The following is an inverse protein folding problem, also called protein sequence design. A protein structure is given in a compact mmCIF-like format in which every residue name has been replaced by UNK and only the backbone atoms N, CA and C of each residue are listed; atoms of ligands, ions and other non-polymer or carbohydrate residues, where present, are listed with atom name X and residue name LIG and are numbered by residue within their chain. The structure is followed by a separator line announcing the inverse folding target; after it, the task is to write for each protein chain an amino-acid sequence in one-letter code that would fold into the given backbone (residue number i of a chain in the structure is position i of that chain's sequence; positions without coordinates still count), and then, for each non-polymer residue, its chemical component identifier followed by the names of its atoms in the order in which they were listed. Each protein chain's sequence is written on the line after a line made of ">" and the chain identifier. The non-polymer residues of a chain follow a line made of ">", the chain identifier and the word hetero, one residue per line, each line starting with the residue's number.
data_IF_490069849867
#
_entry.id   IF_490069849867
#
_cell.length_a   1.000
_cell.length_b   1.000
_cell.length_c   1.000
_cell.angle_alpha   90.00
_cell.angle_beta   90.00
_cell.angle_gamma   90.00
#
_symmetry.space_group_name_H-M   'P 1'
#
loop_
_entity.id
_entity.type
_entity.pdbx_description
1 polymer ?
#
# COMPACT_ATOMS: atom_id res chain seq x y z
N UNK A 1 3.90 3.25 10.94
CA UNK A 1 4.11 4.38 10.00
C UNK A 1 4.96 5.34 10.85
N UNK A 2 4.28 6.53 12.13
CA UNK A 2 4.88 7.22 13.01
C UNK A 2 5.52 6.90 13.66
N UNK A 3 5.31 5.85 14.47
CA UNK A 3 6.35 5.17 15.73
C UNK A 3 7.92 4.60 14.92
N UNK A 4 7.82 4.78 13.46
CA UNK A 4 8.70 4.14 12.92
C UNK A 4 9.53 5.69 12.35
N UNK A 5 8.91 6.49 12.17
CA UNK A 5 9.40 7.59 11.93
C UNK A 5 10.56 8.34 13.29
N UNK A 6 9.77 8.29 14.05
CA UNK A 6 10.01 8.84 15.44
C UNK A 6 11.37 8.26 15.77
N UNK A 7 11.52 6.93 15.54
CA UNK A 7 12.62 6.15 15.91
C UNK A 7 13.66 6.33 14.90
N UNK A 8 13.37 6.56 13.76
CA UNK A 8 14.38 7.31 12.57
C UNK A 8 15.12 8.31 12.98
N UNK A 9 14.06 9.26 13.31
CA UNK A 9 14.32 10.67 13.79
C UNK A 9 15.53 10.58 14.74
N UNK A 10 15.56 10.12 15.36
CA UNK A 10 16.49 9.61 16.94
C UNK A 10 17.73 8.58 16.53
N UNK A 11 17.79 8.33 15.37
CA UNK A 11 18.83 7.14 14.77
C UNK A 11 19.76 8.51 13.96
N UNK A 12 19.12 8.96 12.83
CA UNK A 12 19.34 10.13 12.80
C UNK A 12 20.04 11.66 13.49
N UNK A 13 19.08 11.53 14.52
CA UNK A 13 19.78 12.82 15.28
C UNK A 13 21.19 12.27 16.11
N UNK A 14 20.96 11.29 16.49
CA UNK A 14 22.60 10.16 16.87
C UNK A 14 23.91 10.19 16.21
N UNK A 15 23.49 10.37 14.76
CA UNK A 15 24.37 10.17 13.74
C UNK A 15 24.91 11.47 13.32
N UNK A 16 24.10 12.36 13.76
CA UNK A 16 24.54 13.77 13.47
C UNK A 16 25.29 14.25 14.48
N UNK A 17 25.06 14.06 15.91
CA UNK A 17 26.16 13.92 16.50
C UNK A 17 27.16 13.52 16.82
N UNK A 18 27.27 12.44 16.89
CA UNK A 18 28.52 11.36 16.84
C UNK A 18 29.37 12.13 15.30
N UNK A 19 29.02 12.47 14.58
CA UNK A 19 29.61 13.05 12.99
C UNK A 19 30.29 14.46 13.43
N UNK A 20 29.72 14.89 14.33
CA UNK A 20 29.79 16.58 15.20
C UNK A 20 29.31 17.23 13.91
N UNK A 21 27.89 17.01 13.32
CA UNK A 21 27.41 17.92 12.30
C UNK A 21 26.15 18.77 13.41
N UNK A 22 26.29 19.34 14.23
CA UNK A 22 26.05 20.55 15.08
C UNK A 22 25.40 21.36 13.91
N UNK A 23 25.39 22.35 13.23
CA UNK A 23 24.72 22.81 12.27
C UNK A 23 23.76 22.39 11.39
N UNK A 24 23.87 21.16 11.17
CA UNK A 24 22.56 20.37 10.18
C UNK A 24 21.51 20.11 11.46
N UNK A 25 22.09 19.39 12.51
CA UNK A 25 21.33 19.07 13.69
C UNK A 25 20.55 19.80 13.93
N UNK A 26 20.94 21.07 14.27
CA UNK A 26 20.06 23.03 14.36
C UNK A 26 18.63 22.88 13.65
N UNK A 27 19.25 22.54 11.97
CA UNK A 27 18.43 22.87 11.40
C UNK A 27 17.21 21.78 11.30
N UNK A 28 17.90 20.95 11.51
CA UNK A 28 16.91 19.20 11.08
C UNK A 28 15.63 19.68 12.57
N UNK A 29 16.10 20.07 13.73
CA UNK A 29 15.17 20.30 15.11
C UNK A 29 14.55 21.17 14.73
N UNK A 30 14.69 22.26 13.85
CA UNK A 30 14.08 23.38 13.12
C UNK A 30 12.72 23.36 13.13
N UNK A 31 13.31 22.44 11.26
CA UNK A 31 12.44 21.57 10.44
C UNK A 31 11.01 20.43 11.04
N UNK A 32 11.98 19.73 11.69
CA UNK A 32 10.85 19.00 12.74
C UNK A 32 9.82 19.53 13.79
N UNK A 33 10.17 20.40 14.20
CA UNK A 33 9.40 21.85 15.18
C UNK A 33 8.25 22.50 14.07
N UNK A 34 8.41 22.74 12.75
CA UNK A 34 7.93 23.36 11.93
C UNK A 34 7.18 22.56 10.67
N UNK A 35 7.17 21.03 11.58
CA UNK A 35 6.60 19.64 10.57
C UNK A 35 5.45 20.19 10.37
N UNK A 36 4.33 19.96 9.83
CA UNK A 36 2.95 20.42 9.53
C UNK A 36 2.03 18.69 9.24
N UNK A 37 3.16 17.96 8.82
CA UNK A 37 3.20 16.33 8.68
C UNK A 37 2.86 15.65 10.20
N UNK A 38 2.72 16.15 10.97
CA UNK A 38 3.41 15.53 12.33
C UNK A 38 3.84 14.35 12.52
N UNK A 39 4.88 14.03 11.86
CA UNK A 39 5.89 12.96 11.49
C UNK A 39 4.64 11.19 11.41
N UNK A 40 3.34 12.17 10.29
CA UNK A 40 3.03 11.09 10.06
C UNK A 40 1.69 10.10 10.55
N UNK A 41 2.07 10.78 11.59
CA UNK A 41 0.70 10.71 13.16
C UNK A 41 -0.25 11.35 12.60
N UNK A 42 -1.18 10.11 12.72
CA UNK A 42 -2.75 11.11 12.54
C UNK A 42 -3.33 11.64 13.80
N UNK A 43 -3.05 10.54 14.64
CA UNK A 43 -4.42 11.34 15.85
C UNK A 43 -3.12 12.81 15.92
N UNK A 44 -2.04 13.42 15.73
CA UNK A 44 -1.25 14.89 15.63
C UNK A 44 -1.66 15.57 14.75
N UNK A 45 -2.24 14.84 13.51
CA UNK A 45 -2.89 15.79 12.66
C UNK A 45 -4.35 15.61 13.11
N UNK A 46 -5.15 14.81 14.06
CA UNK A 46 -6.21 14.99 14.03
C UNK A 46 -7.23 16.25 15.01
N UNK A 47 -5.86 15.65 16.32
CA UNK A 47 -5.41 16.98 17.22
C UNK A 47 -5.47 18.27 17.05
N UNK A 48 -4.91 18.22 15.81
CA UNK A 48 -4.55 19.61 15.01
C UNK A 48 -5.89 20.09 14.28
N UNK A 49 -6.55 19.89 13.30
CA UNK A 49 -7.55 19.98 13.10
C UNK A 49 -8.92 20.46 14.22
N UNK A 50 -8.92 19.63 14.80
CA UNK A 50 -9.61 20.45 16.26
C UNK A 50 -9.29 21.06 16.71
N UNK A 51 -7.91 21.17 17.43
CA UNK A 51 -7.14 22.47 17.77
C UNK A 51 -7.50 23.60 17.22
N UNK A 52 -8.07 23.61 15.82
CA UNK A 52 -8.11 25.13 14.39
C UNK A 52 -9.54 24.92 15.21
N UNK A 53 -10.25 24.29 14.90
CA UNK A 53 -12.25 23.98 15.31
C UNK A 53 -12.36 24.91 16.36
N UNK A 54 -11.65 24.26 17.49
CA UNK A 54 -11.74 24.94 19.20
C UNK A 54 -11.36 26.30 19.74
N UNK A 55 -10.24 26.62 18.69
CA UNK A 55 -9.93 28.54 18.28
C UNK A 55 -10.85 29.25 17.38
N UNK A 56 -11.73 28.36 17.10
CA UNK A 56 -11.98 29.37 15.77
C UNK A 56 -11.17 30.08 14.99
N UNK A 57 -10.47 29.19 14.45
CA UNK A 57 -9.09 29.60 13.54
C UNK A 57 -9.82 29.05 12.16
N UNK A 58 -10.53 29.42 11.46
CA UNK A 58 -11.10 28.57 10.17
C UNK A 58 -10.28 29.06 9.01
N UNK A 59 -9.35 30.41 8.93
CA UNK A 59 -7.84 30.44 8.04
C UNK A 59 -7.15 29.16 8.27
N UNK A 60 -6.82 29.06 9.55
CA UNK A 60 -5.86 27.52 10.03
C UNK A 60 -5.98 26.44 9.52
N UNK A 61 -7.63 26.45 9.72
CA UNK A 61 -8.10 24.87 9.35
C UNK A 61 -8.13 25.20 7.84
N UNK A 62 -8.36 26.10 6.98
CA UNK A 62 -8.61 25.42 5.65
C UNK A 62 -7.16 25.26 4.98
N UNK A 63 -6.00 26.36 5.83
CA UNK A 63 -5.05 25.90 4.84
C UNK A 63 -4.01 25.00 5.30
N UNK A 64 -4.24 24.38 6.38
CA UNK A 64 -3.95 22.82 7.06
C UNK A 64 -4.70 22.11 5.48
N UNK A 65 -5.89 22.25 5.96
CA UNK A 65 -6.35 21.38 5.04
C UNK A 65 -5.66 21.36 3.45
N UNK A 66 -5.90 22.38 2.99
CA UNK A 66 -5.52 22.88 1.67
C UNK A 66 -3.72 22.39 1.62
N UNK A 67 -2.89 22.53 2.53
CA UNK A 67 -1.64 21.97 2.48
C UNK A 67 -2.18 19.89 2.45
N UNK A 68 -2.52 19.66 3.29
CA UNK A 68 -3.01 17.95 3.21
C UNK A 68 -3.09 17.55 1.87
N UNK A 69 -3.78 18.38 1.02
CA UNK A 69 -4.73 18.15 -0.25
C UNK A 69 -3.53 17.93 -1.31
N UNK A 70 -2.76 19.01 -0.65
CA UNK A 70 -1.24 19.67 -2.08
C UNK A 70 -0.74 18.51 -1.95
N UNK A 71 -0.75 18.10 -0.67
CA UNK A 71 0.56 16.58 -0.59
C UNK A 71 0.69 15.47 -0.06
N UNK A 72 -0.57 15.29 0.05
CA UNK A 72 -1.16 13.78 0.68
C UNK A 72 -1.83 13.35 -0.55
N UNK A 73 -3.27 14.09 -0.58
CA UNK A 73 -4.02 13.64 -0.98
C UNK A 73 -4.28 13.39 -3.22
N UNK A 74 -3.16 14.70 -3.49
CA UNK A 74 -2.87 15.00 -4.80
C UNK A 74 -2.78 13.67 -5.22
N UNK A 75 -1.72 12.79 -4.45
CA UNK A 75 -1.52 11.59 -5.00
C UNK A 75 -2.41 10.44 -5.11
N UNK A 76 -3.47 10.55 -4.42
CA UNK A 76 -4.81 9.73 -4.85
C UNK A 76 -5.17 9.27 -6.29
N UNK A 77 -5.37 8.12 -6.51
CA UNK A 77 -6.36 8.11 -7.51
C UNK A 77 -7.68 8.99 -7.84
N UNK A 78 -8.22 9.45 -8.97
CA UNK A 78 -9.43 9.82 -9.14
C UNK A 78 -10.42 9.98 -8.38
N UNK A 79 -10.39 8.43 -8.38
CA UNK A 79 -12.04 7.42 -7.59
C UNK A 79 -12.42 7.87 -6.29
N UNK A 80 -11.29 8.39 -5.52
CA UNK A 80 -11.31 8.86 -4.01
C UNK A 80 -11.25 10.11 -4.12
N UNK A 81 -11.33 10.69 -4.78
CA UNK A 81 -11.25 12.26 -4.35
C UNK A 81 -13.20 12.76 -3.98
N UNK A 82 -14.01 11.87 -4.44
CA UNK A 82 -15.47 12.24 -4.17
C UNK A 82 -15.34 12.29 -2.14
N UNK A 83 -14.41 10.99 -2.04
CA UNK A 83 -13.99 11.13 -0.54
C UNK A 83 -13.62 12.31 0.42
N UNK A 84 -12.55 12.20 -0.53
CA UNK A 84 -11.50 13.44 0.05
C UNK A 84 -12.76 14.41 -0.04
N UNK A 85 -13.18 14.72 -0.66
CA UNK A 85 -14.90 15.66 -0.46
C UNK A 85 -15.35 15.90 0.73
N UNK A 86 -16.44 14.95 0.52
CA UNK A 86 -16.74 14.39 1.47
C UNK A 86 -16.42 14.52 3.25
N UNK A 87 -14.99 14.13 3.16
CA UNK A 87 -14.56 14.51 4.70
C UNK A 87 -14.29 16.03 4.62
N UNK A 88 -13.92 16.98 3.46
CA UNK A 88 -13.41 18.32 3.52
C UNK A 88 -15.05 18.97 3.69
N UNK A 89 -15.98 18.54 3.79
CA UNK A 89 -17.25 18.77 3.57
C UNK A 89 -17.50 18.88 5.12
N UNK A 90 -17.81 17.19 6.00
CA UNK A 90 -18.32 17.06 6.88
C UNK A 90 -17.49 17.68 8.03
N UNK A 91 -15.73 17.92 7.60
CA UNK A 91 -14.96 19.15 8.17
C UNK A 91 -15.37 20.05 8.80
N UNK A 92 -16.26 20.93 7.58
CA UNK A 92 -16.60 22.19 7.74
C UNK A 92 -17.66 22.22 8.69
N UNK A 93 -18.49 21.27 8.33
CA UNK A 93 -19.73 21.23 8.93
C UNK A 93 -19.30 21.17 10.49
N UNK A 94 -18.27 20.21 10.90
CA UNK A 94 -18.01 20.01 11.99
C UNK A 94 -17.93 21.52 12.90
N UNK A 95 -16.97 22.57 11.99
CA UNK A 95 -16.26 23.93 12.41
C UNK A 95 -17.39 24.32 12.97
N UNK A 96 -18.93 24.55 11.88
CA UNK A 96 -19.99 25.08 12.25
C UNK A 96 -21.45 25.03 13.22
N UNK A 97 -21.12 23.38 13.26
CA UNK A 97 -22.13 22.83 14.64
C UNK A 97 -21.09 23.37 15.36
N UNK A 98 -20.02 23.22 15.77
CA UNK A 98 -19.11 23.77 17.13
C UNK A 98 -19.22 25.15 17.20
N UNK A 99 -19.33 25.94 16.12
CA UNK A 99 -19.53 27.34 16.53
C UNK A 99 -20.92 27.82 17.28
N UNK A 100 -21.89 27.11 16.60
CA UNK A 100 -23.30 27.56 16.92
C UNK A 100 -23.75 26.60 18.26
N UNK A 101 -22.78 25.53 18.63
CA UNK A 101 -23.38 24.51 20.12
C UNK A 101 -22.69 25.50 21.57
N UNK A 102 -21.61 26.48 20.72
CA UNK A 102 -21.20 27.68 21.84
C UNK A 102 -21.61 28.35 21.80
N UNK A 103 -23.10 28.43 21.11
CA UNK A 103 -23.54 29.74 20.60
C UNK A 103 -22.97 31.42 20.40
N UNK A 104 -21.47 31.19 19.53
CA UNK A 104 -20.93 32.11 18.56
C UNK A 104 -21.37 32.04 17.68
N UNK A 105 -22.64 33.39 17.45
CA UNK A 105 -23.31 33.38 15.80
C UNK A 105 -22.74 34.64 15.23
N UNK A 106 -21.42 35.08 15.36
CA UNK A 106 -20.37 35.93 15.07
C UNK A 106 -19.46 35.27 14.13
N UNK A 107 -19.03 33.75 14.35
CA UNK A 107 -18.44 32.90 13.96
C UNK A 107 -18.67 31.80 12.69
N UNK A 108 -20.16 31.61 13.44
CA UNK A 108 -21.05 31.01 12.62
C UNK A 108 -21.37 31.96 10.90
N UNK A 109 -21.25 33.29 11.68
CA UNK A 109 -21.78 34.55 10.15
C UNK A 109 -20.70 34.62 9.52
N UNK A 110 -19.47 34.62 10.14
CA UNK A 110 -18.09 34.48 9.48
C UNK A 110 -17.63 33.42 8.64
N UNK A 111 -17.80 32.13 9.06
CA UNK A 111 -17.77 31.58 8.14
C UNK A 111 -18.30 31.48 7.14
N UNK A 112 -19.80 31.46 6.89
CA UNK A 112 -20.96 31.56 5.89
C UNK A 112 -20.34 32.85 4.84
N UNK A 113 -20.03 34.05 5.73
CA UNK A 113 -19.17 34.91 4.62
C UNK A 113 -18.17 34.94 4.08
N UNK A 114 -17.01 34.15 4.66
CA UNK A 114 -16.09 33.97 3.79
C UNK A 114 -15.84 33.28 2.87
N UNK A 115 -16.96 31.88 2.88
CA UNK A 115 -17.27 30.89 2.62
C UNK A 115 -18.24 30.37 1.02
N UNK A 116 -19.28 31.91 1.22
CA UNK A 116 -20.14 31.95 0.44
C UNK A 116 -19.40 31.49 -0.87
N UNK A 117 -18.65 32.24 -1.75
CA UNK A 117 -18.56 32.29 -3.12
C UNK A 117 -17.81 30.66 -4.02
N UNK A 118 -17.12 30.05 -2.52
CA UNK A 118 -16.82 28.47 -2.90
C UNK A 118 -18.24 27.09 -2.42
N UNK A 119 -18.83 28.13 -1.67
CA UNK A 119 -19.59 27.17 -1.18
C UNK A 119 -21.24 27.21 -2.39
N UNK A 120 -21.33 28.01 -2.91
CA UNK A 120 -22.74 28.68 -2.84
C UNK A 120 -23.14 27.60 -3.99
N UNK A 121 -22.09 27.09 -4.73
CA UNK A 121 -22.40 26.19 -6.08
C UNK A 121 -22.02 24.83 -5.49
N UNK A 122 -22.18 24.44 -4.12
CA UNK A 122 -22.29 22.75 -3.96
C UNK A 122 -23.49 23.07 -3.22
N UNK A 123 -24.61 21.86 -4.22
CA UNK A 123 -25.67 21.64 -3.59
C UNK A 123 -25.78 21.11 -1.99
N UNK A 124 -24.96 20.67 -1.49
CA UNK A 124 -24.72 19.94 0.03
C UNK A 124 -24.86 21.14 1.23
N UNK A 125 -24.46 22.29 0.40
CA UNK A 125 -24.80 23.66 1.56
C UNK A 125 -25.65 24.19 1.41
N UNK A 126 -26.38 24.28 0.51
CA UNK A 126 -27.65 25.03 0.33
C UNK A 126 -29.01 25.46 1.46
N UNK A 127 -28.94 23.93 1.86
CA UNK A 127 -30.12 23.85 3.22
C UNK A 127 -29.25 24.84 4.32
N UNK A 128 -27.70 24.76 4.00
CA UNK A 128 -26.86 25.16 5.27
C UNK A 128 -26.87 26.56 5.52
N UNK A 129 -26.95 27.09 4.66
CA UNK A 129 -26.97 28.92 4.81
C UNK A 129 -28.00 29.55 5.47
N UNK A 130 -29.34 29.02 5.43
CA UNK A 130 -29.66 29.45 6.78
C UNK A 130 -29.63 29.28 8.10
N UNK A 131 -28.65 28.38 8.62
CA UNK A 131 -28.15 28.13 9.90
C UNK A 131 -28.07 29.21 10.89
N UNK A 132 -27.39 30.07 10.62
CA UNK A 132 -27.35 31.39 11.28
C UNK A 132 -28.09 32.18 11.84
N UNK A 133 -29.34 32.05 11.32
CA UNK A 133 -30.79 32.41 11.37
C UNK A 133 -31.63 31.70 12.10
N UNK A 134 -31.08 30.62 12.65
CA UNK A 134 -31.52 29.26 12.90
C UNK A 134 -31.33 29.49 14.51
N UNK A 135 -32.90 29.99 15.26
CA UNK A 135 -32.72 29.60 16.90
C UNK A 135 -32.43 28.95 17.58
N UNK A 136 -32.64 27.86 16.79
CA UNK A 136 -32.46 26.15 17.79
C UNK A 136 -32.18 25.22 16.56
N UNK A 137 -31.45 25.43 15.80
CA UNK A 137 -31.41 23.93 14.74
C UNK A 137 -31.15 22.56 15.46
N UNK A 138 -30.57 22.49 16.60
CA UNK A 138 -30.48 21.28 16.91
C UNK A 138 -31.62 20.59 17.14
N UNK A 139 -33.04 21.47 17.18
CA UNK A 139 -34.30 20.78 17.06
C UNK A 139 -35.03 20.60 15.65
N UNK A 140 -34.45 20.92 14.59
CA UNK A 140 -34.81 20.79 13.14
C UNK A 140 -34.28 19.83 12.37
N UNK A 141 -35.02 18.61 11.82
CA UNK A 141 -34.94 17.37 11.79
C UNK A 141 -33.85 17.30 10.79
N UNK A 142 -33.50 18.06 9.67
CA UNK A 142 -32.50 18.48 8.69
C UNK A 142 -31.41 18.35 9.46
N UNK A 143 -30.82 18.98 10.87
CA UNK A 143 -29.81 19.19 11.40
C UNK A 143 -29.84 18.78 12.78
N UNK A 144 -30.54 18.71 13.06
CA UNK A 144 -30.36 17.85 14.50
C UNK A 144 -29.40 16.20 14.78
N UNK A 145 -28.96 15.23 13.84
CA UNK A 145 -28.05 14.27 13.31
C UNK A 145 -27.31 15.21 13.59
N UNK A 146 -26.41 16.07 13.06
CA UNK A 146 -25.01 16.75 12.75
C UNK A 146 -25.03 17.67 14.34
N UNK A 147 -25.62 17.49 15.23
CA UNK A 147 -25.51 18.25 16.31
C UNK A 147 -25.50 17.06 17.28
N UNK A 148 -25.48 15.78 16.95
CA UNK A 148 -25.20 14.79 17.74
C UNK A 148 -23.42 14.35 18.30
N UNK A 149 -23.37 13.76 19.07
CA UNK A 149 -22.02 13.78 19.53
C UNK A 149 -21.58 12.14 19.22
N UNK A 150 -22.65 11.45 18.62
CA UNK A 150 -22.86 10.46 17.81
C UNK A 150 -21.93 10.30 16.48
N UNK A 151 -22.29 11.95 16.10
CA UNK A 151 -21.86 12.25 14.56
C UNK A 151 -20.66 12.54 14.64
N UNK A 152 -20.13 13.40 15.00
CA UNK A 152 -19.14 13.96 15.26
C UNK A 152 -17.84 13.06 15.72
N UNK A 153 -18.10 11.75 16.34
CA UNK A 153 -17.02 11.01 16.85
C UNK A 153 -17.06 9.90 15.91
N UNK A 154 -17.76 9.44 15.10
CA UNK A 154 -18.18 8.50 13.62
C UNK A 154 -17.17 9.60 12.58
N UNK A 155 -17.59 10.99 12.63
CA UNK A 155 -16.67 11.52 11.36
C UNK A 155 -15.08 11.47 11.80
N UNK A 156 -14.92 12.04 13.22
CA UNK A 156 -13.62 11.30 13.35
C UNK A 156 -13.10 10.44 12.92
N UNK A 157 -13.29 9.12 14.10
CA UNK A 157 -12.93 8.15 13.50
C UNK A 157 -13.16 7.43 12.12
N UNK A 158 -14.00 7.80 11.00
CA UNK A 158 -13.88 7.69 9.73
C UNK A 158 -12.56 8.60 8.89
N UNK A 159 -12.51 9.98 9.40
CA UNK A 159 -11.18 10.57 9.06
C UNK A 159 -9.76 9.92 9.57
N UNK A 160 -9.82 9.50 10.67
CA UNK A 160 -8.78 8.99 11.64
C UNK A 160 -8.20 7.53 10.60
N UNK A 161 -9.18 6.53 10.25
CA UNK A 161 -9.56 5.18 9.60
C UNK A 161 -8.88 6.04 7.95
N UNK A 162 -9.53 7.14 7.45
CA UNK A 162 -8.76 7.16 6.04
C UNK A 162 -7.40 7.86 5.70
N UNK A 163 -7.25 8.43 6.84
CA UNK A 163 -5.60 9.23 7.25
C UNK A 163 -4.85 7.90 7.67
N UNK A 164 -5.06 7.28 8.08
CA UNK A 164 -4.17 5.48 8.56
C UNK A 164 -4.36 5.04 7.45
N UNK A 165 -4.46 4.58 6.71
CA UNK A 165 -4.97 3.68 5.39
C UNK A 165 -3.95 4.41 4.19
N UNK A 166 -4.42 5.71 4.19
CA UNK A 166 -3.78 6.55 3.21
C UNK A 166 -1.86 6.48 3.46
N UNK A 167 -2.09 6.55 4.49
CA UNK A 167 -0.19 5.93 5.45
C UNK A 167 0.25 5.03 5.18
N UNK A 168 -0.48 4.24 4.84
CA UNK A 168 0.27 2.72 4.86
C UNK A 168 -0.23 2.43 3.27
N UNK A 169 -0.37 3.18 2.60
CA UNK A 169 -0.22 2.81 1.33
C UNK A 169 0.98 4.05 0.44
N UNK A 170 1.47 4.61 1.23
CA UNK A 170 2.60 5.53 0.45
C UNK A 170 3.77 4.77 0.79
N UNK A 171 4.79 4.93 0.03
CA UNK A 171 6.01 4.32 0.04
C UNK A 171 6.55 4.66 1.00
N UNK A 172 7.35 3.89 1.66
CA UNK A 172 8.03 3.91 3.00
C UNK A 172 9.41 4.33 2.37
N UNK A 173 10.23 5.35 2.97
CA UNK A 173 11.65 5.55 2.72
C UNK A 173 12.16 4.33 2.84
N UNK A 174 13.84 4.08 2.33
CA UNK A 174 14.64 2.68 2.80
C UNK A 174 14.73 2.56 4.28
N UNK A 175 15.16 3.73 4.65
CA UNK A 175 15.91 4.49 5.67
C UNK A 175 14.56 3.97 7.14
N UNK A 176 13.22 4.17 6.78
CA UNK A 176 12.21 3.86 7.55
C UNK A 176 11.72 2.69 7.69
N UNK A 177 12.59 1.99 6.72
CA UNK A 177 12.01 -0.22 6.43
C UNK A 177 13.17 -0.66 7.20
N UNK A 178 14.44 -0.01 7.26
CA UNK A 178 15.44 -0.86 7.43
C UNK A 178 16.00 -2.11 8.26
N UNK A 179 15.39 -0.82 9.42
CA UNK A 179 14.91 -1.74 11.19
C UNK A 179 14.35 -3.27 10.97
N UNK A 180 12.88 -3.11 9.86
CA UNK A 180 12.20 -4.24 9.83
C UNK A 180 12.57 -4.89 8.96
N UNK A 181 13.73 -4.51 7.99
CA UNK A 181 14.17 -5.62 7.14
C UNK A 181 15.15 -6.45 7.22
N UNK A 182 16.36 -5.92 8.54
CA UNK A 182 16.91 -6.67 9.49
C UNK A 182 16.41 -7.65 10.40
N UNK A 183 15.52 -7.08 10.91
CA UNK A 183 14.61 -8.10 11.47
C UNK A 183 13.92 -8.98 10.77
N UNK A 184 13.30 -9.07 9.57
CA UNK A 184 12.73 -9.87 9.14
C UNK A 184 13.49 -11.09 8.12
N UNK A 185 14.89 -9.97 8.09
CA UNK A 185 15.91 -11.42 7.27
C UNK A 185 16.55 -12.13 8.58
N UNK A 186 16.66 -11.26 9.56
CA UNK A 186 17.19 -12.36 11.00
C UNK A 186 16.04 -13.46 11.05
N UNK A 187 14.75 -12.95 11.62
CA UNK A 187 13.98 -14.59 11.76
C UNK A 187 14.23 -15.24 10.37
N UNK A 188 13.89 -15.00 8.99
CA UNK A 188 14.25 -15.94 8.31
C UNK A 188 15.17 -16.67 8.16
N UNK A 189 16.49 -16.46 8.57
CA UNK A 189 17.81 -16.85 8.81
C UNK A 189 17.29 -17.80 9.86
N UNK A 190 16.68 -17.48 10.86
CA UNK A 190 16.74 -18.24 12.45
C UNK A 190 15.35 -19.55 11.42
N UNK A 191 14.86 -19.28 10.65
CA UNK A 191 13.85 -20.47 10.58
C UNK A 191 14.88 -21.13 9.36
N UNK A 192 15.43 -20.68 8.39
CA UNK A 192 15.85 -21.67 7.73
C UNK A 192 17.08 -22.45 8.73
N UNK A 193 17.82 -22.01 9.39
CA UNK A 193 18.54 -22.96 10.30
C UNK A 193 18.10 -23.85 10.94
N UNK A 194 16.80 -23.51 11.61
CA UNK A 194 16.18 -24.58 12.32
C UNK A 194 15.71 -25.54 11.42
N UNK A 195 15.15 -25.15 10.17
CA UNK A 195 14.82 -26.27 9.15
C UNK A 195 16.07 -27.25 8.08
N UNK A 196 17.01 -26.41 8.52
CA UNK A 196 18.17 -27.04 8.21
C UNK A 196 18.45 -27.94 9.36
N UNK A 197 18.45 -27.54 10.52
CA UNK A 197 18.53 -28.56 11.76
C UNK A 197 17.62 -30.12 11.55
N UNK A 198 16.48 -29.27 11.41
CA UNK A 198 14.99 -30.76 11.46
C UNK A 198 15.60 -31.86 10.05
N UNK A 199 16.03 -31.36 8.65
CA UNK A 199 16.82 -31.57 7.66
C UNK A 199 17.80 -32.95 8.22
N UNK A 200 19.11 -32.47 8.56
CA UNK A 200 20.09 -32.61 9.15
C UNK A 200 19.43 -34.19 10.36
N UNK A 201 18.84 -34.11 10.95
CA UNK A 201 18.02 -34.93 11.77
C UNK A 201 17.20 -36.10 11.56
N UNK A 202 16.68 -35.72 10.30
CA UNK A 202 15.81 -36.97 10.01
C UNK A 202 16.49 -37.24 8.70
N UNK A 203 17.22 -36.61 8.31
CA UNK A 203 18.63 -37.64 6.99
C UNK A 203 19.51 -38.64 7.92
N UNK A 204 19.84 -38.24 9.38
CA UNK A 204 20.13 -39.08 10.26
C UNK A 204 19.30 -39.95 10.91
N UNK A 205 18.35 -40.28 11.43
CA UNK A 205 17.12 -41.11 11.34
C UNK A 205 17.23 -41.57 9.87
N UNK A 206 16.88 -41.13 8.90
CA UNK A 206 17.01 -42.30 7.75
C UNK A 206 18.20 -43.29 7.47
N UNK A 207 19.16 -42.87 8.14
CA UNK A 207 20.56 -43.29 7.53
C UNK A 207 20.87 -44.52 8.87
N UNK A 208 20.00 -44.47 10.08
CA UNK A 208 20.24 -45.84 11.31
C UNK A 208 18.99 -46.13 10.94
N UNK A 209 17.68 -46.24 10.12
CA UNK A 209 16.98 -46.74 9.92
C UNK A 209 17.22 -47.93 8.79
N UNK A 210 18.02 -47.16 7.83
CA UNK A 210 19.16 -48.13 6.99
C UNK A 210 19.76 -49.12 7.09
N UNK A 211 20.88 -48.64 8.43
CA UNK A 211 21.42 -49.15 8.96
C UNK A 211 21.10 -50.58 10.42
N UNK A 212 19.93 -50.09 10.55
CA UNK A 212 18.78 -51.27 11.56
C UNK A 212 18.31 -51.91 10.85
N UNK A 213 17.83 -51.78 9.20
CA UNK A 213 17.11 -52.80 8.33
C UNK A 213 18.57 -53.56 8.06
N UNK A 214 19.15 -54.68 9.04
CA UNK A 214 19.61 -56.34 9.09
C UNK A 214 19.77 -56.18 7.95
N UNK A 215 21.02 -55.95 6.60
CA UNK A 215 21.50 -56.46 5.33
C UNK A 215 21.35 -58.00 5.33
N UNK A 216 19.78 -58.60 5.46
CA UNK A 216 19.65 -60.30 4.97
C UNK A 216 19.66 -60.36 3.79
N UNK A 217 21.59 -60.77 3.73
CA UNK A 217 21.30 -61.36 2.28
C UNK A 217 20.71 -62.03 1.27
N UNK A 218 19.55 -61.82 1.07
CA UNK A 218 18.94 -62.91 0.21
C UNK A 218 19.42 -63.35 -0.66
N UNK A 219 20.20 -64.62 -0.36
CA UNK A 219 20.77 -65.36 -1.32
C UNK A 219 19.61 -66.05 -2.63
N UNK A 220 19.67 -66.10 -4.33
CA UNK A 220 18.77 -66.12 -5.04
C UNK A 220 18.16 -67.49 -4.76
N UNK A 221 16.77 -67.48 -5.35
CA UNK A 221 15.97 -68.85 -5.13
C UNK A 221 16.78 -70.35 -5.53
N UNK A 222 17.54 -69.95 -6.37
CA UNK A 222 18.36 -71.62 -6.98
C UNK A 222 19.10 -72.23 -5.41
N UNK A 223 19.73 -71.30 -4.90
CA UNK A 223 20.17 -71.46 -4.09
C UNK A 223 18.99 -72.25 -2.72
N UNK A 224 18.06 -72.08 -2.42
CA UNK A 224 17.11 -72.38 -1.33
C UNK A 224 17.12 -73.89 -1.87
N UNK A 225 17.69 -74.17 -2.33
CA UNK A 225 17.01 -75.94 -2.74
C UNK A 225 18.58 -76.80 -2.60
N UNK A 226 19.37 -76.38 -2.56
CA UNK A 226 21.13 -76.98 -2.49
C UNK A 226 20.79 -78.20 -1.39
N UNK A 227 20.17 -77.81 -0.43
CA UNK A 227 19.98 -79.48 0.44
C UNK A 227 18.90 -80.37 -0.13
N UNK A 228 19.10 -80.02 -0.93
CA UNK A 228 18.01 -81.69 -1.37
C UNK A 228 18.83 -82.51 -2.69
N UNK A 229 20.04 -82.06 -2.85
CA UNK A 229 20.79 -82.72 -4.27
C UNK A 229 21.66 -83.50 -3.66
N UNK A 230 21.28 -84.51 -2.68
CA UNK A 230 21.70 -85.66 -2.43
C UNK A 230 20.88 -86.93 -2.99
N UNK A 231 19.67 -86.78 -2.70
CA UNK A 231 18.98 -87.68 -2.54
C UNK A 231 17.84 -88.07 -4.15
N UNK A 232 18.10 -87.55 -4.99
CA UNK A 232 17.17 -87.61 -6.31
C UNK A 232 18.23 -87.59 -7.68
N UNK A 233 18.71 -88.56 -8.20
CA UNK A 233 19.31 -88.67 -9.57
C UNK A 233 19.95 -90.01 -9.22
N UNK A 234 19.42 -91.41 -9.16
CA UNK A 234 19.07 -92.69 -9.10
C UNK A 234 18.44 -93.32 -9.56
N UNK A 235 17.08 -92.30 -10.57
CA UNK A 235 16.06 -93.46 -10.94
C UNK A 235 16.22 -93.31 -12.87
N UNK A 236 17.17 -93.53 -13.35
CA UNK A 236 16.79 -94.50 -14.96
C UNK A 236 15.41 -93.81 -15.49
N UNK A 237 15.98 -93.66 -16.80
CA UNK A 237 15.65 -93.87 -18.13
C UNK A 237 13.89 -93.28 -18.06
N UNK A 238 13.47 -93.17 -19.42
CA UNK A 238 12.64 -93.54 -21.10
C UNK A 238 11.75 -92.34 -21.57
N UNK A 239 12.25 -92.51 -22.92
CA UNK A 239 11.70 -92.44 -23.49
C UNK A 239 10.76 -90.68 -24.04
N UNK A 240 10.93 -90.14 -25.14
CA UNK A 240 9.99 -89.38 -25.94
C UNK A 240 8.73 -88.83 -25.68
N UNK A 241 8.21 -87.59 -25.66
CA UNK A 241 7.86 -87.48 -27.27
C UNK A 241 7.64 -85.94 -26.75
N UNK A 242 7.57 -84.70 -28.00
CA UNK A 242 6.74 -83.58 -28.13
C UNK A 242 5.48 -83.84 -28.55
N UNK A 243 4.39 -82.84 -28.71
CA UNK A 243 4.61 -81.98 -29.13
C UNK A 243 2.86 -80.93 -28.22
N UNK A 244 3.33 -79.84 -27.97
CA UNK A 244 2.18 -78.34 -28.19
C UNK A 244 0.78 -78.50 -27.30
N UNK A 245 0.34 -77.59 -26.30
CA UNK A 245 -1.02 -76.70 -26.85
C UNK A 245 -1.28 -75.82 -26.08
N UNK A 246 -1.62 -74.61 -26.64
CA UNK A 246 -3.04 -74.09 -25.28
C UNK A 246 -2.73 -73.16 -23.94
N UNK A 247 -2.73 -72.08 -23.55
CA UNK A 247 -4.04 -71.11 -24.38
C UNK A 247 -4.14 -69.56 -23.30
N UNK A 248 -4.57 -68.91 -23.84
CA UNK A 248 -4.70 -67.20 -23.47
C UNK A 248 -5.73 -67.04 -22.33
N UNK A 249 -6.22 -66.29 -21.63
CA UNK A 249 -6.00 -64.59 -21.76
C UNK A 249 -5.75 -63.56 -20.55
N UNK A 250 -5.66 -62.20 -20.91
CA UNK A 250 -6.69 -61.26 -20.09
C UNK A 250 -6.39 -60.85 -18.59
N UNK A 251 -5.60 -60.02 -18.30
CA UNK A 251 -6.19 -58.50 -18.01
C UNK A 251 -5.34 -57.28 -17.89
N UNK A 252 -5.65 -56.35 -18.62
CA UNK A 252 -4.93 -54.69 -17.96
C UNK A 252 -6.12 -54.38 -16.98
N UNK A 253 -5.11 -53.56 -16.49
CA UNK A 253 -5.48 -52.38 -15.30
C UNK A 253 -5.10 -51.36 -15.08
N UNK A 254 -5.31 -50.04 -15.85
CA UNK A 254 -4.37 -48.71 -15.54
C UNK A 254 -3.32 -48.39 -15.28
N UNK A 255 -2.96 -47.61 -16.32
CA UNK A 255 -2.27 -46.68 -16.35
C UNK A 255 -2.51 -45.47 -15.39
N UNK A 256 -1.40 -44.41 -15.11
CA UNK A 256 -1.82 -43.04 -14.61
C UNK A 256 0.00 -42.78 -14.61
N UNK A 257 0.83 -42.14 -15.77
CA UNK A 257 1.37 -40.66 -15.99
C UNK A 257 2.41 -40.56 -15.06
N UNK A 258 3.60 -40.69 -16.08
CA UNK A 258 5.42 -40.07 -16.11
C UNK A 258 4.94 -38.59 -16.93
N UNK A 259 5.85 -37.49 -16.72
CA UNK A 259 5.89 -36.43 -17.53
C UNK A 259 7.33 -36.65 -18.32
N UNK A 260 7.23 -36.72 -19.53
CA UNK A 260 8.54 -37.01 -20.07
C UNK A 260 8.19 -35.26 -20.72
N UNK A 261 9.96 -34.98 -20.89
CA UNK A 261 11.09 -34.19 -21.28
C UNK A 261 10.63 -34.57 -22.81
N UNK A 262 10.68 -33.34 -23.50
CA UNK A 262 11.49 -33.21 -24.88
C UNK A 262 11.24 -31.71 -25.79
N UNK A 263 12.42 -31.43 -25.60
CA UNK A 263 13.13 -30.26 -26.52
C UNK A 263 12.59 -29.49 -27.39
N UNK A 264 12.75 -28.26 -28.21
CA UNK A 264 12.38 -27.57 -29.38
C UNK A 264 13.64 -26.96 -29.71
N UNK A 265 13.95 -27.22 -31.00
CA UNK A 265 15.22 -26.25 -31.65
C UNK A 265 14.64 -25.04 -32.67
N UNK A 266 15.78 -24.34 -32.57
CA UNK A 266 16.12 -23.11 -33.79
C UNK A 266 15.72 -22.02 -33.77
N UNK A 267 16.66 -21.29 -33.32
CA UNK A 267 17.10 -20.42 -34.29
C UNK A 267 17.60 -18.98 -35.22
N UNK A 268 17.16 -18.20 -34.28
CA UNK A 268 18.55 -16.99 -35.07
C UNK A 268 18.53 -14.99 -34.63
N UNK A 269 19.17 -14.84 -34.96
CA UNK A 269 20.25 -14.37 -33.84
C UNK A 269 20.34 -12.83 -33.56
N UNK A 270 20.60 -12.41 -32.26
CA UNK A 270 21.25 -10.79 -32.00
C UNK A 270 22.38 -10.52 -31.84
N UNK A 271 23.16 -10.11 -31.79
CA UNK A 271 24.72 -9.56 -31.81
C UNK A 271 25.19 -8.63 -32.15
N UNK A 272 26.01 -7.11 -31.67
CA UNK A 272 26.66 -6.82 -30.88
C UNK A 272 26.45 -5.45 -30.93
N UNK A 273 26.81 -4.65 -29.51
CA UNK A 273 26.81 -3.39 -29.23
C UNK A 273 27.90 -2.32 -29.72
N UNK A 274 27.33 -1.16 -30.07
CA UNK A 274 28.38 0.00 -30.85
C UNK A 274 28.04 1.46 -30.38
N UNK A 275 28.45 2.02 -29.59
CA UNK A 275 29.01 3.93 -29.97
C UNK A 275 28.19 4.68 -30.23
N UNK A 276 28.01 5.99 -29.24
CA UNK A 276 28.15 7.20 -29.76
C UNK A 276 28.80 7.73 -30.83
N UNK A 277 28.67 8.87 -31.59
CA UNK A 277 29.11 10.41 -31.44
C UNK A 277 28.50 11.38 -31.38
N UNK A 278 28.78 12.50 -30.52
CA UNK A 278 28.39 13.84 -30.75
C UNK A 278 28.63 14.37 -32.15
N UNK A 279 28.15 15.71 -31.93
CA UNK A 279 28.42 16.94 -32.50
C UNK A 279 27.19 17.83 -32.69
N UNK A 280 27.66 19.20 -32.63
CA UNK A 280 26.50 20.61 -32.82
C UNK A 280 27.08 20.72 -34.22
N UNK A 281 26.07 21.64 -34.68
CA UNK A 281 26.26 22.88 -35.81
C UNK A 281 24.58 23.33 -36.31
N UNK A 282 24.20 24.70 -35.77
CA UNK A 282 24.26 25.61 -36.72
C UNK A 282 23.59 26.23 -37.64
N UNK A 283 22.66 27.20 -37.72
CA UNK A 283 21.76 27.70 -38.56
C UNK A 283 20.45 28.06 -38.39
N UNK A 284 20.03 29.06 -37.92
CA UNK A 284 19.47 30.92 -38.83
C UNK A 284 18.75 30.30 -39.42
N UNK A 285 17.38 31.03 -39.73
CA UNK A 285 17.17 31.98 -39.36
C UNK A 285 15.88 32.33 -40.04
N UNK A 286 14.78 33.10 -39.15
CA UNK A 286 14.43 34.20 -39.56
C UNK A 286 13.12 34.86 -39.19
N UNK A 287 12.56 36.13 -38.62
CA UNK A 287 12.33 37.41 -38.06
C UNK A 287 10.33 37.09 -39.15
N UNK A 288 9.51 37.09 -38.20
CA UNK A 288 8.53 38.66 -38.31
C UNK A 288 7.18 38.31 -37.38
N UNK A 289 7.23 39.30 -36.00
CA UNK A 289 6.84 40.45 -36.29
C UNK A 289 5.26 40.44 -36.17
N UNK A 290 4.64 40.55 -35.00
CA UNK A 290 3.25 41.45 -34.80
C UNK A 290 2.98 41.61 -32.92
N UNK A 291 3.10 42.43 -32.48
CA UNK A 291 2.87 42.42 -31.09
C UNK A 291 1.06 43.42 -30.90
N UNK A 292 0.01 43.88 -30.20
CA UNK A 292 -1.39 43.81 -29.84
C UNK A 292 -1.77 44.95 -30.19
N UNK A 293 -3.56 45.12 -30.30
CA UNK A 293 -3.89 46.20 -29.97
C UNK A 293 -5.40 45.83 -29.20
N UNK A 294 -6.17 46.30 -28.14
CA UNK A 294 -6.47 47.00 -27.65
C UNK A 294 -7.49 48.00 -28.13
N UNK A 295 -8.49 48.56 -28.60
CA UNK A 295 -9.09 49.45 -27.45
C UNK A 295 -10.58 49.67 -27.87
N UNK A 296 -11.24 49.25 -26.42
CA UNK A 296 -12.68 50.33 -25.77
C UNK A 296 -12.16 51.25 -25.03
N UNK A 297 -12.68 52.59 -24.54
CA UNK A 297 -14.52 52.77 -24.77
C UNK A 297 -15.50 53.71 -24.88
N UNK A 298 -16.66 53.51 -25.10
CA UNK A 298 -17.29 54.64 -25.59
C UNK A 298 -19.19 54.60 -24.74
N UNK A 299 -19.03 55.08 -23.55
CA UNK A 299 -20.06 55.49 -22.62
C UNK A 299 -21.46 56.13 -23.29
N UNK A 300 -22.65 55.01 -23.36
CA UNK A 300 -23.52 55.71 -23.11
C UNK A 300 -24.65 55.31 -22.08
N UNK A 301 -24.90 56.25 -21.06
CA UNK A 301 -26.14 55.77 -20.26
C UNK A 301 -27.18 56.63 -20.86
N UNK A 302 -28.64 55.96 -20.32
CA UNK A 302 -29.49 56.70 -20.81
C UNK A 302 -29.95 57.53 -19.47
N UNK A 303 -30.61 58.65 -19.39
CA UNK A 303 -31.21 59.43 -18.53
C UNK A 303 -32.84 59.43 -18.95
N UNK A 304 -33.73 58.92 -18.05
CA UNK A 304 -35.10 58.96 -18.27
C UNK A 304 -35.48 60.42 -17.68
N UNK A 305 -37.01 61.20 -17.85
CA UNK A 305 -38.01 62.05 -17.69
C UNK A 305 -37.91 63.28 -18.60
N UNK A 306 -39.49 63.37 -18.49
CA UNK A 306 -39.95 64.21 -18.88
C UNK A 306 -41.22 64.59 -20.10
N UNK A 307 -42.48 64.48 -19.22
CA UNK A 307 -43.77 65.23 -20.18
C UNK A 307 -44.71 63.68 -21.15
#
# INVERSE_FOLDING_TARGET
>A
MGAAVERTDEHVREYLIYRGFTSTLKHLDSDMKADKEKGFRVDKIIDQLQLFIHNFDLNGLKDYWGYLDRRLFCRLEDIYRPTVSKLRTSLFRYYVVYTVQLKNLEKTQEFFQRQAQELQGQLEWRDWFILPFMPAPEQNPLFSPYFSRQWSDTFLVSLHNFLSVLFQCMPQPVLLSFDSEVQRTTCLQEENDQLRHVLFSLQGEAKLKKQEEMVHHKLPPYVQNMDRLGDTELDLVTSQHNPALTTTPSRNFFSTFLPQARRVPGKMPRGLPGSSPTQASLGRKDTAANQPKDPVPASKEPKPVGS
#
